data_IF_176690399222
#
_entry.id   IF_176690399222
#
_cell.length_a   1.000
_cell.length_b   1.000
_cell.length_c   1.000
_cell.angle_alpha   90.00
_cell.angle_beta   90.00
_cell.angle_gamma   90.00
#
_symmetry.space_group_name_H-M   'P 1'
#
loop_
_entity.id
_entity.type
_entity.pdbx_description
1 polymer ?
#
# COMPACT_ATOMS: atom_id res chain seq x y z
N UNK A 1 0.53 40.71 -12.30
CA UNK A 1 -0.59 39.66 -11.34
C UNK A 1 -0.14 38.19 -12.83
N UNK A 2 0.60 37.55 -12.13
CA UNK A 2 0.63 36.36 -13.00
C UNK A 2 -0.99 35.09 -12.98
N UNK A 3 -1.27 35.12 -14.22
CA UNK A 3 -2.80 34.86 -14.02
C UNK A 3 -3.03 33.28 -13.06
N UNK A 4 -1.78 31.80 -13.98
CA UNK A 4 -2.14 31.17 -13.17
C UNK A 4 -1.79 31.34 -11.65
N UNK A 5 -0.36 31.95 -11.12
CA UNK A 5 -0.69 32.36 -10.11
C UNK A 5 -1.97 32.64 -8.91
N UNK A 6 -2.53 33.43 -9.78
CA UNK A 6 -3.68 33.93 -9.25
C UNK A 6 -4.99 32.68 -9.10
N UNK A 7 -4.69 31.96 -9.96
CA UNK A 7 -6.00 30.60 -10.11
C UNK A 7 -5.54 29.69 -9.35
N UNK A 8 -4.06 29.38 -8.84
CA UNK A 8 -3.34 28.76 -7.56
C UNK A 8 -4.02 28.94 -6.37
N UNK A 9 -3.50 30.17 -6.14
CA UNK A 9 -3.88 30.78 -4.84
C UNK A 9 -5.33 30.75 -4.71
N UNK A 10 -6.42 31.11 -5.34
CA UNK A 10 -7.94 30.86 -5.15
C UNK A 10 -8.10 29.54 -4.80
N UNK A 11 -7.49 28.75 -5.34
CA UNK A 11 -7.89 26.97 -5.20
C UNK A 11 -7.30 26.93 -4.05
N UNK A 12 -5.75 26.96 -3.43
CA UNK A 12 -5.26 26.78 -2.36
C UNK A 12 -6.28 27.74 -1.27
N UNK A 13 -6.79 28.49 -1.28
CA UNK A 13 -7.33 29.37 -0.82
C UNK A 13 -9.17 28.80 -0.03
N UNK A 14 -9.54 27.70 -1.45
CA UNK A 14 -10.60 27.34 -1.48
C UNK A 14 -10.77 25.93 -0.49
N UNK A 15 -9.12 25.15 -0.71
CA UNK A 15 -8.81 23.95 -0.01
C UNK A 15 -8.79 23.60 1.40
N UNK A 16 -8.04 24.64 1.76
CA UNK A 16 -7.24 24.78 2.93
C UNK A 16 -7.78 25.40 4.16
N UNK A 17 -8.23 24.68 5.67
CA UNK A 17 -8.82 24.93 6.40
C UNK A 17 -7.87 25.96 7.14
N UNK A 18 -8.67 27.18 7.74
CA UNK A 18 -7.81 27.93 8.76
C UNK A 18 -8.77 28.21 10.04
N UNK A 19 -8.64 27.38 10.96
CA UNK A 19 -8.76 27.13 12.37
C UNK A 19 -9.66 28.27 13.08
N UNK A 20 -10.72 28.20 13.34
CA UNK A 20 -11.77 27.27 13.75
C UNK A 20 -12.50 27.15 12.09
N UNK A 21 -12.39 27.64 10.92
CA UNK A 21 -13.33 27.76 10.34
C UNK A 21 -12.82 26.47 9.32
N UNK A 22 -14.11 25.70 8.49
CA UNK A 22 -13.05 24.50 7.93
C UNK A 22 -12.86 25.15 6.34
N UNK A 23 -12.52 24.21 5.21
CA UNK A 23 -12.22 24.59 4.21
C UNK A 23 -13.60 24.85 3.20
N UNK A 24 -13.78 26.00 2.91
CA UNK A 24 -14.98 26.42 1.89
C UNK A 24 -15.30 25.06 0.53
N UNK A 25 -14.07 24.00 0.27
CA UNK A 25 -14.50 22.62 -0.21
C UNK A 25 -14.79 22.18 0.78
N UNK A 26 -14.80 22.11 2.45
CA UNK A 26 -15.78 20.78 3.04
C UNK A 26 -17.05 21.37 2.82
N UNK A 27 -17.59 22.50 3.34
CA UNK A 27 -18.43 22.97 3.52
C UNK A 27 -19.38 22.70 2.38
N UNK A 28 -18.96 23.02 1.07
CA UNK A 28 -19.91 22.61 0.06
C UNK A 28 -20.03 20.71 -0.60
N UNK A 29 -18.76 20.55 -0.26
CA UNK A 29 -19.25 19.20 -0.75
C UNK A 29 -19.78 18.23 0.95
N UNK A 30 -19.82 19.01 2.17
CA UNK A 30 -20.93 18.52 2.96
C UNK A 30 -20.31 16.62 3.38
N UNK A 31 -20.83 16.16 5.03
CA UNK A 31 -20.30 14.89 5.39
C UNK A 31 -21.07 13.79 5.04
N UNK A 32 -20.59 12.39 4.66
CA UNK A 32 -21.64 11.62 4.31
C UNK A 32 -21.21 10.67 3.28
N UNK A 33 -20.62 11.33 1.83
CA UNK A 33 -19.89 10.71 0.48
C UNK A 33 -18.24 11.11 0.77
N UNK A 34 -17.91 9.89 -0.38
CA UNK A 34 -15.98 10.22 -0.21
C UNK A 34 -16.26 11.77 -1.13
N UNK A 35 -15.23 12.30 -0.43
CA UNK A 35 -15.11 13.71 -1.33
C UNK A 35 -14.60 13.54 -2.83
N UNK A 36 -13.86 12.41 -3.50
CA UNK A 36 -13.33 12.08 -4.48
C UNK A 36 -14.85 11.86 -5.37
N UNK A 37 -15.44 10.59 -4.92
CA UNK A 37 -16.71 10.43 -5.58
C UNK A 37 -17.95 12.22 -6.15
N UNK A 38 -17.98 12.67 -5.06
CA UNK A 38 -18.58 14.52 -5.35
C UNK A 38 -17.48 15.56 -6.03
N UNK A 39 -16.24 15.44 -6.29
CA UNK A 39 -15.12 15.82 -7.48
C UNK A 39 -15.73 15.30 -8.86
N UNK A 40 -15.87 13.71 -8.67
CA UNK A 40 -16.55 13.17 -10.06
C UNK A 40 -17.81 13.29 -10.54
N UNK A 41 -18.43 13.28 -9.56
CA UNK A 41 -19.95 14.03 -9.76
C UNK A 41 -20.03 15.12 -10.94
N UNK A 42 -19.54 16.40 -9.74
CA UNK A 42 -19.34 17.51 -10.08
C UNK A 42 -18.68 18.17 -11.87
N UNK A 43 -17.14 17.07 -11.39
CA UNK A 43 -16.70 17.56 -12.94
C UNK A 43 -17.73 16.87 -14.45
N UNK A 44 -18.34 15.27 -14.13
CA UNK A 44 -19.45 14.93 -15.30
C UNK A 44 -20.33 15.84 -15.22
N UNK A 45 -20.92 16.64 -14.26
CA UNK A 45 -21.97 17.40 -14.61
C UNK A 45 -21.48 18.46 -15.04
N UNK A 46 -20.32 19.68 -14.78
CA UNK A 46 -19.26 20.14 -15.65
C UNK A 46 -19.33 19.87 -16.88
N UNK A 47 -18.52 18.84 -17.32
CA UNK A 47 -18.24 18.61 -18.90
C UNK A 47 -19.17 17.66 -19.47
N UNK A 48 -20.80 17.92 -19.16
CA UNK A 48 -21.94 17.32 -19.17
C UNK A 48 -21.69 15.61 -20.02
N UNK A 49 -20.71 15.37 -19.14
CA UNK A 49 -21.04 13.61 -19.23
C UNK A 49 -21.20 12.85 -18.49
N UNK A 50 -22.08 11.54 -18.75
CA UNK A 50 -23.20 10.50 -17.70
C UNK A 50 -22.05 10.29 -16.87
N UNK A 51 -22.79 10.51 -15.69
CA UNK A 51 -21.69 9.76 -14.07
C UNK A 51 -21.20 8.09 -14.17
N UNK A 52 -22.65 7.72 -14.68
CA UNK A 52 -22.42 5.83 -14.59
C UNK A 52 -23.55 5.93 -13.46
N UNK A 53 -23.42 4.12 -13.06
CA UNK A 53 -24.10 3.74 -12.11
C UNK A 53 -23.30 3.98 -10.36
N UNK A 54 -24.24 4.21 -9.68
CA UNK A 54 -23.91 5.02 -8.27
C UNK A 54 -23.21 3.79 -7.54
N UNK A 55 -23.46 2.38 -7.62
CA UNK A 55 -22.69 1.29 -7.01
C UNK A 55 -21.74 1.35 -7.36
N UNK A 56 -20.87 1.53 -8.33
CA UNK A 56 -19.54 1.45 -8.78
C UNK A 56 -18.78 2.81 -8.80
N UNK A 57 -19.30 3.77 -7.84
CA UNK A 57 -18.43 4.71 -7.51
C UNK A 57 -18.22 4.90 -6.19
N UNK A 58 -18.74 4.00 -5.40
CA UNK A 58 -18.21 3.67 -3.71
C UNK A 58 -17.58 2.11 -3.95
N UNK A 59 -16.85 1.82 -2.90
CA UNK A 59 -16.02 0.40 -2.98
C UNK A 59 -16.59 -0.13 -1.64
N UNK A 60 -17.59 0.29 -1.75
CA UNK A 60 -18.49 -0.30 -0.47
C UNK A 60 -19.15 -1.67 -0.63
N UNK A 61 -19.44 -1.36 -1.99
CA UNK A 61 -20.35 -2.99 -2.33
C UNK A 61 -19.05 -3.66 -3.57
N UNK A 62 -18.39 -3.19 -3.23
CA UNK A 62 -17.14 -4.07 -4.30
C UNK A 62 -17.28 -5.65 -4.14
N UNK A 63 -16.98 -5.93 -5.21
CA UNK A 63 -17.12 -7.90 -4.36
C UNK A 63 -15.95 -8.29 -3.56
N UNK A 64 -14.70 -7.84 -4.35
CA UNK A 64 -13.43 -8.46 -3.33
C UNK A 64 -13.20 -6.77 -3.35
N UNK A 65 -13.31 -6.59 -1.73
CA UNK A 65 -12.55 -5.36 -1.27
C UNK A 65 -11.35 -5.63 -1.68
N UNK A 66 -9.85 -4.45 -1.75
CA UNK A 66 -8.80 -4.07 -2.35
C UNK A 66 -8.29 -4.68 -0.71
N UNK A 67 -8.63 -4.73 0.20
CA UNK A 67 -8.19 -5.47 1.69
C UNK A 67 -8.13 -6.91 1.35
N UNK A 68 -8.42 -7.35 0.52
CA UNK A 68 -9.18 -8.53 0.58
C UNK A 68 -8.08 -9.41 -0.56
N UNK A 69 -7.48 -8.49 -1.53
CA UNK A 69 -6.71 -8.68 -2.40
C UNK A 69 -5.32 -9.40 -1.81
N UNK A 70 -5.23 -10.52 -1.77
CA UNK A 70 -4.74 -11.96 -0.18
C UNK A 70 -3.29 -11.84 -0.96
N UNK A 71 -2.46 -11.50 -1.88
CA UNK A 71 -1.16 -11.48 -2.07
C UNK A 71 -0.09 -10.25 -1.82
N UNK A 72 -0.24 -9.74 -0.70
CA UNK A 72 1.15 -9.42 -0.44
C UNK A 72 2.04 -10.28 0.50
N UNK A 73 1.78 -11.57 0.22
CA UNK A 73 2.77 -12.70 0.52
C UNK A 73 4.13 -12.15 0.61
N UNK A 74 5.03 -11.72 1.16
CA UNK A 74 6.77 -11.62 0.88
C UNK A 74 7.54 -11.96 1.31
N UNK A 75 8.64 -12.81 0.98
CA UNK A 75 9.72 -13.94 1.78
C UNK A 75 10.43 -12.43 2.84
N UNK A 76 10.23 -12.92 4.21
CA UNK A 76 11.13 -12.06 5.41
C UNK A 76 11.70 -12.97 6.13
N UNK A 77 13.00 -12.43 6.96
CA UNK A 77 13.74 -13.00 7.50
C UNK A 77 12.77 -13.16 8.87
N UNK A 78 13.06 -15.31 8.73
CA UNK A 78 12.00 -16.03 10.17
C UNK A 78 12.28 -15.49 11.12
N UNK A 79 11.56 -14.09 11.59
CA UNK A 79 11.79 -13.56 13.24
C UNK A 79 11.46 -14.48 14.85
N UNK A 80 10.42 -15.48 14.21
CA UNK A 80 10.49 -16.44 14.93
C UNK A 80 11.57 -17.23 15.33
N UNK A 81 12.86 -17.45 14.47
CA UNK A 81 13.86 -18.14 14.88
C UNK A 81 15.42 -17.07 14.27
N UNK A 82 15.38 -16.27 14.43
CA UNK A 82 16.18 -15.25 14.41
C UNK A 82 17.43 -15.35 15.28
N UNK A 83 16.88 -15.17 16.75
CA UNK A 83 17.39 -14.63 18.07
C UNK A 83 17.81 -16.44 18.23
N UNK A 84 17.83 -17.87 17.32
CA UNK A 84 18.39 -19.04 17.30
C UNK A 84 19.80 -18.97 17.39
N UNK A 85 20.52 -20.09 17.54
CA UNK A 85 21.80 -20.45 17.11
C UNK A 85 21.86 -21.39 16.04
N UNK A 86 21.71 -20.87 14.49
CA UNK A 86 20.82 -22.28 13.68
C UNK A 86 21.09 -20.52 12.36
N UNK A 87 21.36 -21.28 11.20
CA UNK A 87 21.25 -20.39 9.83
C UNK A 87 20.19 -19.66 9.61
N UNK A 88 20.70 -18.25 9.43
CA UNK A 88 19.37 -17.56 9.25
C UNK A 88 18.57 -17.94 8.09
N UNK A 89 16.70 -18.25 8.32
CA UNK A 89 15.91 -18.62 7.03
C UNK A 89 14.86 -17.49 6.61
N UNK A 90 14.34 -17.36 5.95
CA UNK A 90 13.06 -16.69 5.71
C UNK A 90 12.26 -17.49 5.35
N UNK A 91 10.69 -16.72 5.87
CA UNK A 91 9.52 -17.09 5.93
C UNK A 91 8.43 -16.36 5.50
N UNK A 92 7.34 -16.75 4.61
CA UNK A 92 6.65 -15.97 4.08
C UNK A 92 5.36 -15.44 4.84
N UNK A 93 5.41 -13.72 5.21
CA UNK A 93 4.94 -13.12 5.92
C UNK A 93 3.75 -12.05 5.30
N UNK A 94 2.57 -11.47 6.06
CA UNK A 94 1.28 -11.33 5.33
C UNK A 94 1.41 -9.64 4.94
N UNK A 95 2.74 -9.58 5.14
CA UNK A 95 2.94 -8.04 4.54
C UNK A 95 3.31 -7.77 3.50
N UNK A 96 3.64 -6.51 2.76
CA UNK A 96 4.65 -6.53 1.19
C UNK A 96 5.95 -6.52 1.69
N UNK A 97 6.93 -7.02 0.97
CA UNK A 97 8.13 -7.06 0.99
C UNK A 97 8.60 -6.71 -0.17
N UNK A 98 9.98 -6.68 -0.73
CA UNK A 98 11.10 -7.20 -1.97
C UNK A 98 10.75 -8.00 -2.63
N UNK A 99 10.54 -9.34 -1.83
CA UNK A 99 10.52 -10.88 -2.78
C UNK A 99 9.33 -11.35 -2.32
N UNK A 100 8.56 -11.55 -3.77
CA UNK A 100 7.82 -11.81 -3.17
C UNK A 100 7.41 -13.37 -3.29
N UNK A 101 6.26 -13.67 -1.73
CA UNK A 101 6.19 -15.09 -2.58
C UNK A 101 4.87 -15.63 -2.68
N UNK A 102 4.72 -16.88 -3.48
CA UNK A 102 3.50 -16.83 -4.27
C UNK A 102 3.16 -18.47 -3.84
N UNK A 103 1.69 -17.90 -2.84
CA UNK A 103 1.19 -19.55 -2.32
C UNK A 103 0.75 -20.12 -4.07
N UNK A 104 0.89 -21.78 -2.95
CA UNK A 104 -0.03 -23.02 -4.33
C UNK A 104 -1.29 -22.79 -3.90
N UNK A 105 -1.35 -22.46 -3.15
CA UNK A 105 -3.26 -22.25 -3.22
C UNK A 105 -3.78 -21.32 -4.19
N UNK A 106 -3.11 -20.44 -5.06
CA UNK A 106 -3.85 -19.21 -5.86
C UNK A 106 -2.94 -18.84 -6.99
N UNK A 107 -1.69 -19.34 -6.87
CA UNK A 107 -0.96 -18.63 -7.96
C UNK A 107 -0.24 -20.33 -8.55
N UNK A 108 -0.54 -20.32 -10.23
CA UNK A 108 0.32 -21.44 -11.13
C UNK A 108 1.23 -21.97 -10.31
N UNK A 109 1.63 -22.91 -10.95
CA UNK A 109 2.98 -23.73 -10.38
C UNK A 109 3.87 -23.01 -10.93
N UNK A 110 4.17 -22.63 -12.42
CA UNK A 110 5.21 -21.94 -12.65
C UNK A 110 5.74 -20.64 -11.88
N UNK A 111 4.78 -19.88 -11.10
CA UNK A 111 5.12 -19.24 -10.35
C UNK A 111 5.15 -19.44 -8.52
N UNK A 112 4.89 -20.90 -8.52
CA UNK A 112 5.16 -21.23 -6.97
C UNK A 112 6.61 -21.84 -7.30
N UNK A 113 7.08 -22.60 -8.13
CA UNK A 113 8.77 -22.51 -8.54
C UNK A 113 9.62 -22.18 -8.04
N UNK A 114 9.29 -20.71 -8.43
CA UNK A 114 10.07 -19.62 -8.31
C UNK A 114 10.19 -19.74 -6.67
N UNK A 115 9.68 -20.02 -5.78
CA UNK A 115 9.53 -19.65 -4.57
C UNK A 115 10.59 -19.83 -3.67
N UNK A 116 11.37 -21.48 -3.89
CA UNK A 116 12.69 -22.02 -3.40
C UNK A 116 14.09 -20.57 -3.79
N UNK A 117 13.84 -20.15 -5.09
CA UNK A 117 14.41 -19.64 -5.65
C UNK A 117 14.84 -18.19 -4.88
N UNK A 118 13.31 -17.96 -4.30
CA UNK A 118 12.90 -16.22 -3.53
C UNK A 118 13.40 -16.47 -2.55
N UNK A 119 13.45 -17.37 -1.59
CA UNK A 119 13.90 -17.78 -0.48
C UNK A 119 14.89 -17.36 -0.04
N UNK A 120 16.27 -18.51 -1.16
CA UNK A 120 17.34 -18.09 -1.07
C UNK A 120 17.96 -16.50 -2.03
N UNK A 121 17.16 -15.83 -2.26
CA UNK A 121 17.54 -14.47 -2.85
C UNK A 121 17.33 -13.40 -1.26
N UNK A 122 16.01 -14.32 -0.39
CA UNK A 122 15.54 -13.55 0.64
C UNK A 122 17.14 -13.52 1.84
N UNK A 123 17.58 -15.07 2.37
CA UNK A 123 18.54 -15.48 2.75
C UNK A 123 19.95 -14.52 2.60
N UNK A 124 19.93 -14.23 1.14
CA UNK A 124 21.45 -14.02 0.80
C UNK A 124 21.25 -12.34 1.39
N UNK A 125 20.35 -12.02 0.97
CA UNK A 125 19.81 -10.17 0.87
C UNK A 125 20.26 -10.13 2.56
N UNK A 126 19.73 -11.13 3.40
CA UNK A 126 20.16 -10.63 5.33
C UNK A 126 21.52 -10.85 5.59
N UNK A 127 22.26 -11.62 5.13
CA UNK A 127 23.42 -11.85 4.88
C UNK A 127 24.63 -10.94 3.97
N UNK A 128 24.50 -10.57 3.18
CA UNK A 128 24.42 -9.30 2.17
C UNK A 128 24.43 -7.64 3.42
N UNK A 129 23.07 -7.53 4.02
CA UNK A 129 22.81 -6.40 4.35
C UNK A 129 21.93 -6.39 5.68
N UNK A 130 22.17 -7.13 6.52
CA UNK A 130 21.32 -7.29 7.63
C UNK A 130 21.03 -6.27 8.63
N UNK A 131 21.50 -5.20 8.33
CA UNK A 131 20.85 -3.65 9.07
C UNK A 131 19.64 -3.16 7.85
N UNK A 132 19.30 -3.89 6.88
CA UNK A 132 18.46 -3.23 6.75
C UNK A 132 17.31 -3.78 7.28
N UNK A 133 17.17 -4.89 7.86
CA UNK A 133 16.05 -5.68 8.42
C UNK A 133 16.19 -5.53 9.60
N UNK A 134 16.85 -4.22 10.52
CA UNK A 134 16.89 -4.06 11.52
C UNK A 134 17.91 -4.83 12.50
N UNK A 135 18.39 -6.12 11.65
CA UNK A 135 19.10 -7.25 12.21
C UNK A 135 20.64 -6.86 12.70
N UNK A 136 21.47 -7.02 14.01
CA UNK A 136 23.03 -7.13 14.17
C UNK A 136 23.02 -8.55 14.95
N UNK A 137 24.12 -8.89 14.52
CA UNK A 137 24.82 -10.05 15.59
C UNK A 137 24.71 -10.35 16.74
N UNK A 138 24.42 -9.09 17.56
CA UNK A 138 24.13 -9.14 19.26
C UNK A 138 22.87 -9.14 19.51
N UNK A 139 21.80 -9.09 18.31
CA UNK A 139 20.43 -9.03 19.03
C UNK A 139 19.61 -10.34 18.07
N UNK A 140 20.27 -10.77 17.01
CA UNK A 140 19.82 -12.18 16.14
C UNK A 140 21.22 -12.86 15.98
N UNK A 141 21.24 -14.09 16.43
CA UNK A 141 22.22 -15.32 16.54
C UNK A 141 22.37 -15.78 15.60
N UNK A 142 21.29 -16.06 14.22
CA UNK A 142 21.34 -16.46 13.07
C UNK A 142 22.09 -15.90 12.20
N UNK A 143 22.85 -14.83 12.39
CA UNK A 143 23.65 -13.86 11.36
C UNK A 143 25.49 -14.28 11.62
N UNK A 144 25.40 -15.39 12.64
CA UNK A 144 26.92 -16.16 13.25
C UNK A 144 26.77 -17.28 12.69
N UNK A 145 26.35 -17.83 11.83
CA UNK A 145 26.47 -19.16 10.66
C UNK A 145 26.48 -18.92 9.24
#
# INVERSE_FOLDING_TARGET
MDPPLAMMASLWFYMTPQPPKPAMHDIVMGPGESRRIKAFKWFCTYFNVPIGDEKYLSCKDMPIKLESIRYNYSYQPDWGNTWKEQPCDCAPAPYGGLIPYFDPAYYPEEFVSLNEANRLKCVASIYANPTMYSMKNTSSACLNH
#
